data_IF_751935024660
#
_entry.id   IF_751935024660
#
_cell.length_a   1.000
_cell.length_b   1.000
_cell.length_c   1.000
_cell.angle_alpha   90.00
_cell.angle_beta   90.00
_cell.angle_gamma   90.00
#
_symmetry.space_group_name_H-M   'P 1'
#
loop_
_entity.id
_entity.type
_entity.pdbx_description
1 polymer ?
#
# COMPACT_ATOMS: atom_id res chain seq x y z
N UNK A 1 6.41 27.56 -7.12
CA UNK A 1 6.82 27.22 -5.70
C UNK A 1 6.01 27.26 -4.90
N UNK A 2 4.59 27.62 -4.94
CA UNK A 2 3.78 27.74 -3.71
C UNK A 2 3.44 26.76 -3.60
N UNK A 3 3.28 25.44 -4.25
CA UNK A 3 2.68 23.97 -3.69
C UNK A 3 3.67 23.71 -2.69
N UNK A 4 5.03 23.35 -3.15
CA UNK A 4 6.29 23.57 -1.89
C UNK A 4 5.78 22.90 -0.81
N UNK A 5 5.26 24.23 -0.11
CA UNK A 5 4.85 24.30 1.13
C UNK A 5 3.56 23.81 1.67
N UNK A 6 2.60 23.29 0.58
CA UNK A 6 1.52 22.12 1.11
C UNK A 6 2.20 20.72 1.56
N UNK A 7 3.13 20.32 0.18
CA UNK A 7 3.74 19.02 -0.26
C UNK A 7 4.80 18.83 1.19
N UNK A 8 5.11 20.00 1.89
CA UNK A 8 6.36 19.90 3.23
C UNK A 8 4.99 19.58 4.27
N UNK A 9 4.10 20.46 4.54
CA UNK A 9 3.15 19.74 5.60
C UNK A 9 2.35 18.74 5.49
N UNK A 10 2.09 18.66 4.36
CA UNK A 10 2.04 16.77 4.43
C UNK A 10 2.43 15.92 4.14
N UNK A 11 3.87 16.03 4.25
CA UNK A 11 4.85 14.97 4.62
C UNK A 11 5.32 14.81 6.09
N UNK A 12 4.86 15.87 6.58
CA UNK A 12 5.13 15.88 7.82
C UNK A 12 3.88 15.26 8.64
N UNK A 13 2.56 15.85 8.45
CA UNK A 13 1.47 14.87 8.81
C UNK A 13 1.55 13.49 8.68
N UNK A 14 1.94 13.00 7.21
CA UNK A 14 2.28 11.34 6.83
C UNK A 14 3.29 10.80 8.21
N UNK A 15 4.23 11.82 8.16
CA UNK A 15 5.82 11.04 9.43
C UNK A 15 4.73 11.27 10.65
N UNK A 16 3.94 11.79 11.01
CA UNK A 16 3.59 11.51 12.43
C UNK A 16 2.38 10.85 12.54
N UNK A 17 1.69 10.71 11.07
CA UNK A 17 0.64 9.04 11.62
C UNK A 17 1.29 7.74 11.24
N UNK A 18 2.34 7.64 10.66
CA UNK A 18 3.08 6.50 10.17
C UNK A 18 4.02 6.01 11.50
N UNK A 19 4.62 7.48 12.31
CA UNK A 19 5.10 6.89 13.71
C UNK A 19 4.55 5.98 15.14
N UNK A 20 3.56 6.94 14.86
CA UNK A 20 2.02 6.78 15.94
C UNK A 20 1.72 5.10 15.46
N UNK A 21 1.26 5.30 14.05
CA UNK A 21 1.38 3.58 13.59
C UNK A 21 1.96 2.18 14.16
N UNK A 22 3.45 2.88 14.00
CA UNK A 22 4.74 2.29 14.51
C UNK A 22 4.52 2.36 15.80
N UNK A 23 4.54 3.04 16.43
CA UNK A 23 4.87 3.26 18.02
C UNK A 23 3.59 2.10 18.52
N UNK A 24 2.19 2.00 18.11
CA UNK A 24 1.10 1.30 18.23
C UNK A 24 1.53 -0.24 18.31
N UNK A 25 2.25 -0.70 16.98
CA UNK A 25 2.07 -1.89 16.58
C UNK A 25 3.25 -2.10 17.62
N UNK A 26 4.49 -0.96 18.13
CA UNK A 26 5.79 -1.83 18.69
C UNK A 26 5.05 -2.45 20.66
N UNK A 27 4.37 -1.00 20.75
CA UNK A 27 3.99 -0.79 22.50
C UNK A 27 3.01 -2.43 22.48
N UNK A 28 1.31 -2.16 21.50
CA UNK A 28 0.64 -3.10 22.09
C UNK A 28 0.67 -4.75 21.44
N UNK A 29 1.99 -5.05 20.48
CA UNK A 29 2.34 -6.27 20.10
C UNK A 29 0.93 -6.33 18.95
N UNK A 30 0.12 -5.49 18.83
CA UNK A 30 -1.03 -5.77 17.71
C UNK A 30 -1.41 -4.92 16.66
N UNK A 31 -1.38 -5.38 15.83
CA UNK A 31 -1.88 -4.42 14.81
C UNK A 31 -3.51 -3.34 15.36
N UNK A 32 -3.59 -2.14 14.67
CA UNK A 32 -4.32 -1.22 14.62
C UNK A 32 -5.99 -2.42 14.29
N UNK A 33 -5.97 -2.67 13.02
CA UNK A 33 -6.86 -3.57 12.67
C UNK A 33 -7.57 -4.59 13.59
N UNK A 34 -6.23 -4.74 15.06
CA UNK A 34 -6.77 -5.98 16.11
C UNK A 34 -7.51 -5.35 17.38
N UNK A 35 -6.89 -4.19 17.86
CA UNK A 35 -7.52 -3.34 18.33
C UNK A 35 -8.56 -2.66 18.10
N UNK A 36 -8.78 -2.18 17.02
CA UNK A 36 -10.45 -1.67 16.35
C UNK A 36 -11.15 -2.84 16.49
N UNK A 37 -10.90 -4.54 16.21
CA UNK A 37 -11.59 -5.53 16.48
C UNK A 37 -12.31 -5.86 17.54
N UNK A 38 -11.33 -5.30 18.47
CA UNK A 38 -11.85 -5.97 20.05
C UNK A 38 -12.35 -5.18 20.68
N UNK A 39 -12.54 -3.42 19.88
CA UNK A 39 -13.29 -2.93 20.79
C UNK A 39 -14.53 -2.78 19.99
N UNK A 40 -15.09 -3.10 18.24
CA UNK A 40 -15.99 -2.60 17.51
C UNK A 40 -16.65 -3.62 17.50
N UNK A 41 -17.99 -3.62 17.66
CA UNK A 41 -19.17 -4.86 17.10
C UNK A 41 -18.60 -5.24 15.71
N UNK A 42 -19.51 -6.47 15.75
CA UNK A 42 -19.08 -7.56 14.67
C UNK A 42 -19.47 -6.43 12.87
N UNK A 43 -20.29 -5.49 12.57
CA UNK A 43 -20.93 -4.94 11.89
C UNK A 43 -20.21 -4.11 10.93
N UNK A 44 -19.54 -3.07 12.62
CA UNK A 44 -17.75 -2.37 11.87
C UNK A 44 -17.12 -2.42 11.40
N UNK A 45 -16.13 -3.74 12.25
CA UNK A 45 -15.69 -4.90 11.78
C UNK A 45 -15.42 -5.05 9.87
N UNK A 46 -16.65 -5.94 9.23
CA UNK A 46 -16.81 -5.92 8.55
C UNK A 46 -16.70 -4.62 7.32
N UNK A 47 -17.53 -3.40 7.24
CA UNK A 47 -17.05 -2.38 6.89
C UNK A 47 -15.92 -1.84 7.15
N UNK A 48 -15.19 -1.49 8.31
CA UNK A 48 -13.26 -1.05 8.11
C UNK A 48 -13.06 -2.61 7.35
N UNK A 49 -12.81 -3.54 7.11
CA UNK A 49 -12.04 -4.54 6.10
C UNK A 49 -12.57 -4.33 5.03
N UNK A 50 -14.15 -4.02 4.29
CA UNK A 50 -14.15 -3.82 2.86
C UNK A 50 -13.39 -2.53 2.67
N UNK A 51 -13.38 -1.44 3.35
CA UNK A 51 -12.73 -0.15 3.03
C UNK A 51 -11.24 -0.43 3.29
N UNK A 52 -10.78 -1.42 4.06
CA UNK A 52 -9.29 -1.65 3.84
C UNK A 52 -8.47 -2.29 2.50
N UNK A 53 -9.78 -3.16 2.42
CA UNK A 53 -9.58 -3.87 1.01
C UNK A 53 -9.23 -3.06 -0.26
N UNK A 54 -10.61 -2.09 -0.23
CA UNK A 54 -10.81 -1.35 -1.13
C UNK A 54 -9.66 0.02 -1.59
N UNK A 55 -9.10 0.34 -0.28
CA UNK A 55 -8.18 1.21 -0.03
C UNK A 55 -6.66 0.53 -0.58
N UNK A 56 -6.66 -0.43 -0.64
CA UNK A 56 -5.29 -1.23 -1.22
C UNK A 56 -5.27 -1.42 -2.54
N UNK A 57 -6.77 -2.19 -2.82
CA UNK A 57 -7.03 -1.80 -4.84
C UNK A 57 -6.46 -0.25 -4.85
N UNK A 58 -7.17 0.96 -4.76
CA UNK A 58 -6.86 1.84 -4.86
C UNK A 58 -5.85 2.50 -4.86
N UNK A 59 -4.60 1.82 -4.03
CA UNK A 59 -3.42 1.98 -4.30
C UNK A 59 -2.56 1.53 -5.03
N UNK A 60 -2.91 0.37 -5.47
CA UNK A 60 -2.03 -0.25 -6.54
C UNK A 60 -2.46 0.37 -8.00
N UNK A 61 -3.44 0.61 -7.92
CA UNK A 61 -3.84 1.27 -9.30
C UNK A 61 -3.45 2.31 -9.76
N UNK A 62 -2.62 3.50 -9.26
CA UNK A 62 -1.59 4.24 -9.76
C UNK A 62 -0.63 3.91 -10.50
N UNK A 63 0.08 2.59 -9.66
CA UNK A 63 1.19 2.02 -10.17
C UNK A 63 1.07 1.00 -11.42
N UNK A 64 0.21 0.66 -11.00
CA UNK A 64 -0.15 -0.27 -12.78
C UNK A 64 -0.18 0.72 -14.20
N UNK A 65 -1.13 1.79 -13.45
CA UNK A 65 -1.20 3.26 -14.75
C UNK A 65 0.38 3.68 -14.99
N UNK A 66 0.85 4.18 -14.35
CA UNK A 66 2.23 4.72 -14.65
C UNK A 66 3.66 3.29 -15.40
N UNK A 67 3.37 2.60 -14.90
CA UNK A 67 4.14 1.33 -15.38
C UNK A 67 3.69 1.49 -17.02
N UNK A 68 2.43 1.35 -16.93
CA UNK A 68 1.91 1.22 -18.56
C UNK A 68 2.00 2.24 -19.37
N UNK A 69 2.38 3.83 -18.78
CA UNK A 69 2.53 4.67 -19.28
C UNK A 69 4.16 5.05 -19.60
N UNK A 70 5.07 4.87 -18.52
CA UNK A 70 6.15 4.74 -18.66
C UNK A 70 6.65 3.79 -20.23
N UNK A 71 6.12 2.85 -19.76
CA UNK A 71 6.15 1.78 -21.11
C UNK A 71 6.20 1.97 -22.55
N UNK A 72 4.86 2.55 -22.50
CA UNK A 72 4.16 3.41 -23.94
C UNK A 72 5.10 4.46 -24.50
N UNK A 73 5.98 5.44 -23.83
CA UNK A 73 6.60 6.43 -24.23
C UNK A 73 8.10 5.55 -24.18
N UNK A 74 8.38 4.80 -23.62
CA UNK A 74 10.07 4.27 -23.29
C UNK A 74 10.23 3.26 -24.91
N UNK A 75 9.04 2.61 -25.15
CA UNK A 75 9.41 1.85 -26.24
C UNK A 75 8.23 1.71 -27.61
N UNK A 76 7.16 2.20 -27.64
CA UNK A 76 6.51 2.48 -28.68
C UNK A 76 5.96 1.30 -29.58
N UNK A 77 6.45 0.35 -28.34
CA UNK A 77 5.48 -1.18 -28.66
C UNK A 77 4.57 -1.82 -27.49
N UNK A 78 3.72 -2.21 -28.04
CA UNK A 78 2.36 -2.56 -27.34
C UNK A 78 1.95 -2.81 -26.02
N UNK A 79 0.97 -2.65 -25.43
CA UNK A 79 0.77 -2.69 -24.32
C UNK A 79 1.00 -4.00 -23.19
N UNK A 80 1.57 -4.99 -24.13
CA UNK A 80 1.22 -7.14 -23.58
C UNK A 80 3.17 -6.60 -22.85
N UNK A 81 4.00 -5.61 -22.48
CA UNK A 81 5.08 -5.69 -22.27
C UNK A 81 4.44 -5.24 -20.27
N UNK A 82 4.04 -4.41 -20.40
CA UNK A 82 3.48 -3.65 -18.77
C UNK A 82 2.56 -5.09 -18.01
N UNK A 83 2.03 -5.80 -18.22
CA UNK A 83 1.36 -6.75 -18.32
C UNK A 83 2.01 -8.09 -17.71
N UNK A 84 3.34 -8.05 -18.64
CA UNK A 84 4.01 -8.81 -18.12
C UNK A 84 5.42 -8.43 -17.21
N UNK A 85 5.38 -7.39 -17.15
CA UNK A 85 5.77 -6.75 -15.58
C UNK A 85 5.09 -6.97 -13.99
N UNK A 86 3.41 -6.49 -14.63
CA UNK A 86 2.60 -6.77 -13.51
C UNK A 86 2.61 -8.09 -13.19
N UNK A 87 2.51 -9.17 -13.65
CA UNK A 87 2.55 -10.48 -13.85
C UNK A 87 4.37 -10.48 -12.98
N UNK A 88 5.15 -10.55 -13.03
CA UNK A 88 6.66 -10.61 -12.72
C UNK A 88 6.05 -9.41 -11.43
N UNK A 89 5.87 -8.66 -10.83
CA UNK A 89 5.81 -8.19 -9.96
C UNK A 89 5.14 -9.02 -8.50
N UNK A 90 4.03 -9.43 -9.31
CA UNK A 90 3.47 -10.38 -7.92
C UNK A 90 3.68 -11.91 -8.05
N UNK A 91 4.84 -12.21 -9.01
CA UNK A 91 5.33 -13.80 -8.96
C UNK A 91 6.93 -13.50 -8.00
N UNK A 92 7.21 -12.16 -8.06
CA UNK A 92 8.32 -11.69 -7.06
C UNK A 92 7.48 -11.25 -5.57
N UNK A 93 6.48 -10.81 -5.18
CA UNK A 93 5.84 -10.81 -4.08
C UNK A 93 5.48 -12.19 -3.29
N UNK A 94 4.56 -12.85 -4.68
CA UNK A 94 4.51 -14.33 -3.67
C UNK A 94 5.97 -15.00 -3.75
N UNK A 95 7.23 -14.82 -4.18
CA UNK A 95 8.26 -15.64 -3.63
C UNK A 95 8.91 -14.70 -2.58
N UNK A 96 8.85 -13.68 -3.01
CA UNK A 96 9.12 -12.94 -1.40
C UNK A 96 8.70 -13.29 -0.07
N UNK A 97 7.32 -13.64 -0.25
CA UNK A 97 6.37 -14.34 1.45
C UNK A 97 6.66 -15.42 1.38
N UNK A 98 7.33 -16.09 0.64
CA UNK A 98 8.11 -17.66 0.25
C UNK A 98 9.51 -17.43 1.04
N UNK A 99 9.93 -16.70 0.81
CA UNK A 99 11.18 -16.68 0.95
C UNK A 99 11.73 -16.09 2.41
N UNK A 100 10.90 -15.28 3.04
CA UNK A 100 11.36 -14.78 3.85
C UNK A 100 10.62 -13.86 5.02
N UNK A 101 9.55 -14.75 5.83
CA UNK A 101 9.11 -15.03 6.84
C UNK A 101 9.77 -15.38 8.14
N UNK A 102 11.81 -15.57 7.37
CA UNK A 102 12.47 -15.92 8.76
C UNK A 102 13.23 -14.97 9.02
N UNK A 103 13.20 -13.91 8.33
CA UNK A 103 14.23 -12.39 8.67
C UNK A 103 13.53 -11.36 8.41
N UNK A 104 12.32 -11.18 8.87
CA UNK A 104 11.62 -9.71 9.28
C UNK A 104 12.10 -10.06 10.53
#
# INVERSE_FOLDING_TARGET
>A
YELLWVILIGLIFALVIQSLAANLGVVTGRHLAEICKSEYPKFVRICLWILAEVAVIAADIPEVIGTAFAFNLLSHIPVWVGVLITGSSTLLLLGLQRYGVRKL
#
